data_IF_212862515302
#
_entry.id   IF_212862515302
#
_cell.length_a   1.000
_cell.length_b   1.000
_cell.length_c   1.000
_cell.angle_alpha   90.00
_cell.angle_beta   90.00
_cell.angle_gamma   90.00
#
_symmetry.space_group_name_H-M   'P 1'
#
loop_
_entity.id
_entity.type
_entity.pdbx_description
1 polymer ?
#
# COMPACT_ATOMS: atom_id res chain seq x y z
N UNK A 1 -1.55 15.75 -23.51
CA UNK A 1 -2.10 16.20 -21.85
C UNK A 1 -1.53 15.89 -20.95
N UNK A 2 -1.41 16.64 -20.04
CA UNK A 2 -0.85 16.05 -18.80
C UNK A 2 -2.29 15.64 -17.92
N UNK A 3 -1.88 14.32 -17.06
CA UNK A 3 -3.14 14.18 -16.20
C UNK A 3 -2.88 15.10 -15.08
N UNK A 4 -4.23 14.81 -14.83
CA UNK A 4 -4.21 15.76 -13.53
C UNK A 4 -5.86 15.48 -13.03
N UNK A 5 -6.32 15.18 -11.78
CA UNK A 5 -7.39 15.13 -10.84
C UNK A 5 -7.40 15.84 -9.72
N UNK A 6 -8.65 16.29 -9.80
CA UNK A 6 -9.42 17.21 -8.90
C UNK A 6 -10.31 16.33 -7.83
N UNK A 7 -9.46 16.71 -6.74
CA UNK A 7 -10.52 15.82 -5.32
C UNK A 7 -10.70 16.69 -4.24
N UNK A 8 -11.56 16.53 -3.03
CA UNK A 8 -11.95 17.52 -1.84
C UNK A 8 -12.10 16.85 -1.13
N UNK A 9 -11.48 17.24 0.17
CA UNK A 9 -11.54 16.92 1.79
C UNK A 9 -12.36 17.90 2.17
N UNK A 10 -13.15 17.35 3.35
CA UNK A 10 -14.07 18.03 4.59
C UNK A 10 -14.66 17.04 5.39
N UNK A 11 -14.60 17.21 6.60
CA UNK A 11 -15.13 16.55 7.79
C UNK A 11 -14.64 15.09 7.72
N UNK A 12 -13.43 15.22 7.74
CA UNK A 12 -12.54 13.57 7.51
C UNK A 12 -12.85 12.82 5.89
N UNK A 13 -13.82 13.31 5.53
CA UNK A 13 -14.52 12.66 4.04
C UNK A 13 -13.43 12.92 2.97
N UNK A 14 -12.65 11.89 1.67
CA UNK A 14 -12.04 12.42 0.88
C UNK A 14 -13.39 12.19 -0.91
N UNK A 15 -13.63 13.19 -1.13
CA UNK A 15 -14.43 13.71 -2.68
C UNK A 15 -13.85 13.43 -3.80
N UNK A 16 -13.99 12.34 -4.08
CA UNK A 16 -13.29 11.82 -5.60
C UNK A 16 -14.88 11.80 -6.42
N UNK A 17 -14.52 12.25 -7.97
CA UNK A 17 -15.88 12.17 -8.77
C UNK A 17 -17.15 12.24 -7.77
N UNK A 18 -18.13 11.44 -8.18
CA UNK A 18 -19.35 11.07 -7.60
C UNK A 18 -19.20 9.78 -6.32
N UNK A 19 -17.91 9.81 -5.70
CA UNK A 19 -17.82 8.99 -4.60
C UNK A 19 -17.13 10.05 -3.50
N UNK A 20 -17.61 9.02 -2.40
CA UNK A 20 -16.97 9.30 -1.12
C UNK A 20 -15.87 8.67 -0.30
N UNK A 21 -15.19 8.83 -0.04
CA UNK A 21 -13.90 7.86 1.30
C UNK A 21 -14.05 8.64 1.80
N UNK A 22 -14.20 7.73 3.23
CA UNK A 22 -13.65 8.33 4.91
C UNK A 22 -11.73 8.08 4.56
N UNK A 23 -11.15 9.34 5.05
CA UNK A 23 -9.98 9.54 5.29
C UNK A 23 -9.03 8.01 5.06
N UNK A 24 -8.21 7.58 3.73
CA UNK A 24 -7.52 6.58 4.30
C UNK A 24 -8.20 5.41 3.93
N UNK A 25 -9.17 5.41 3.65
CA UNK A 25 -9.97 4.58 3.03
C UNK A 25 -9.28 3.91 1.78
N UNK A 26 -9.10 4.81 0.71
CA UNK A 26 -8.71 5.08 -0.79
C UNK A 26 -7.93 4.27 -0.68
N UNK A 27 -6.79 4.54 0.34
CA UNK A 27 -5.02 4.74 0.55
C UNK A 27 -5.47 2.86 0.80
N UNK A 28 -6.02 2.70 1.66
CA UNK A 28 -6.08 1.32 2.46
C UNK A 28 -6.76 -0.03 0.91
N UNK A 29 -7.75 0.36 0.35
CA UNK A 29 -7.61 -0.17 -0.53
C UNK A 29 -6.54 -0.24 -1.38
N UNK A 30 -6.28 0.31 -1.88
CA UNK A 30 -5.26 0.43 -3.03
C UNK A 30 -4.14 0.06 -2.20
N UNK A 31 -3.54 -0.15 -1.19
CA UNK A 31 -2.43 -0.81 -0.49
C UNK A 31 -2.56 -2.55 -0.49
N UNK A 32 -4.22 -2.82 -0.71
CA UNK A 32 -4.45 -4.33 -0.70
C UNK A 32 -4.36 -4.37 -2.02
N UNK A 33 -4.09 -4.06 -3.07
CA UNK A 33 -3.49 -4.38 -4.55
C UNK A 33 -2.33 -5.01 -4.71
N UNK A 34 -2.27 -6.43 -4.66
CA UNK A 34 -1.06 -6.73 -5.20
C UNK A 34 -0.15 -6.77 -7.02
N UNK A 35 0.93 -7.11 -6.91
CA UNK A 35 1.37 -6.90 -8.46
C UNK A 35 0.82 -7.79 -9.44
N UNK A 36 0.65 -9.27 -8.75
CA UNK A 36 -0.22 -10.07 -9.21
C UNK A 36 -1.52 -9.80 -10.02
N UNK A 37 -2.21 -8.72 -8.85
CA UNK A 37 -3.69 -8.42 -9.80
C UNK A 37 -3.32 -7.57 -10.93
N UNK A 38 -2.32 -7.08 -10.69
CA UNK A 38 -2.09 -5.56 -12.10
C UNK A 38 -1.14 -6.63 -13.24
N UNK A 39 -1.03 -8.15 -13.48
CA UNK A 39 -0.32 -8.56 -14.01
C UNK A 39 -0.69 -8.88 -15.67
N UNK A 40 -2.11 -9.20 -15.89
CA UNK A 40 -2.67 -9.30 -17.07
C UNK A 40 -2.98 -7.57 -17.47
N UNK A 41 -3.20 -6.75 -16.75
CA UNK A 41 -3.11 -5.02 -17.16
C UNK A 41 -1.53 -4.74 -17.61
N UNK A 42 -1.19 -5.53 -16.84
CA UNK A 42 0.60 -4.93 -17.41
C UNK A 42 0.85 -5.46 -18.91
N UNK A 43 0.57 -6.77 -19.19
CA UNK A 43 0.55 -7.55 -20.23
C UNK A 43 -0.15 -6.68 -21.39
N UNK A 44 -1.05 -7.03 -21.28
CA UNK A 44 -2.18 -5.90 -22.27
C UNK A 44 -1.42 -4.69 -22.79
N UNK A 45 -0.63 -3.71 -21.53
CA UNK A 45 -0.79 -2.40 -22.11
C UNK A 45 1.00 -2.32 -22.85
N UNK A 46 1.71 -3.68 -22.34
CA UNK A 46 2.85 -3.64 -23.18
C UNK A 46 2.71 -4.05 -24.37
N UNK A 47 1.72 -5.02 -24.66
CA UNK A 47 1.12 -5.40 -26.27
C UNK A 47 0.56 -3.59 -26.61
N UNK A 48 -0.15 -3.89 -26.11
CA UNK A 48 -0.48 -2.09 -26.61
C UNK A 48 0.47 -1.41 -27.23
N UNK A 49 1.21 -1.21 -26.41
CA UNK A 49 2.32 -0.12 -26.67
C UNK A 49 3.56 -0.62 -27.82
N UNK A 50 3.53 -1.74 -27.39
CA UNK A 50 4.58 -2.95 -28.77
C UNK A 50 3.86 -2.79 -30.01
N UNK A 51 2.80 -2.68 -30.09
CA UNK A 51 1.80 -2.57 -31.43
C UNK A 51 1.76 -1.31 -31.73
N UNK A 52 1.59 -0.28 -31.37
CA UNK A 52 1.79 1.56 -31.26
C UNK A 52 3.09 1.58 -31.73
N UNK A 53 4.16 1.44 -31.33
CA UNK A 53 5.61 1.73 -31.84
C UNK A 53 5.89 0.60 -33.21
N UNK A 54 5.12 -0.20 -32.72
CA UNK A 54 5.09 -1.03 -34.59
C UNK A 54 4.57 -0.85 -35.65
N UNK A 55 3.32 -0.47 -35.32
CA UNK A 55 2.16 0.66 -36.58
C UNK A 55 2.92 2.24 -36.89
N UNK A 56 3.56 3.06 -35.82
CA UNK A 56 5.01 3.79 -36.19
C UNK A 56 5.49 3.33 -37.23
N UNK A 57 6.11 2.85 -36.84
CA UNK A 57 7.53 2.27 -37.77
C UNK A 57 7.15 1.98 -39.48
N UNK A 58 5.52 1.19 -40.00
CA UNK A 58 5.36 0.75 -40.61
C UNK A 58 3.58 0.45 -40.50
N UNK A 59 2.91 1.86 -41.09
CA UNK A 59 1.33 1.90 -40.76
C UNK A 59 0.48 0.65 -41.93
N UNK A 60 -0.12 0.27 -41.22
CA UNK A 60 -0.69 -1.12 -42.13
C UNK A 60 -2.10 -1.00 -41.44
N UNK A 61 -3.30 -1.53 -41.98
CA UNK A 61 -4.80 -1.03 -41.40
C UNK A 61 -4.64 -2.78 -40.75
N UNK A 62 -3.95 -3.40 -40.69
CA UNK A 62 -4.09 -4.58 -39.88
C UNK A 62 -3.27 -4.28 -38.73
N UNK A 63 -2.20 -3.55 -38.77
CA UNK A 63 -1.70 -3.06 -37.56
C UNK A 63 -2.21 -2.39 -36.74
N UNK A 64 -2.92 -1.55 -37.34
CA UNK A 64 -4.21 -0.32 -36.51
C UNK A 64 -5.04 -1.31 -35.81
N UNK A 65 -5.99 -2.17 -36.29
CA UNK A 65 -6.61 -3.34 -35.89
C UNK A 65 -6.11 -4.08 -34.58
N UNK A 66 -5.13 -3.97 -34.61
CA UNK A 66 -4.32 -4.99 -33.51
C UNK A 66 -4.63 -3.53 -32.10
N UNK A 67 -4.01 -2.38 -32.69
CA UNK A 67 -3.61 -1.19 -31.60
C UNK A 67 -4.98 -1.28 -30.90
N UNK A 68 -6.55 -1.25 -31.84
CA UNK A 68 -8.06 -1.02 -31.04
C UNK A 68 -8.18 -1.91 -30.29
N UNK A 69 -7.68 -3.30 -30.79
CA UNK A 69 -7.89 -4.22 -29.75
C UNK A 69 -7.46 -4.40 -28.37
N UNK A 70 -6.06 -3.97 -28.86
CA UNK A 70 -5.46 -4.01 -27.35
C UNK A 70 -5.86 -2.85 -26.79
N UNK A 71 -6.84 -1.82 -27.07
CA UNK A 71 -7.01 -0.67 -26.33
C UNK A 71 -8.21 -0.98 -25.50
N UNK A 72 -9.04 -1.08 -26.43
CA UNK A 72 -10.24 -2.10 -26.18
C UNK A 72 -10.45 -2.93 -25.07
N UNK A 73 -9.22 -4.36 -24.81
CA UNK A 73 -9.09 -4.76 -24.09
C UNK A 73 -8.70 -4.16 -22.17
N UNK A 74 -7.67 -3.06 -22.95
CA UNK A 74 -7.07 -2.13 -22.12
C UNK A 74 -8.65 -1.75 -21.30
N UNK A 75 -9.42 -1.10 -22.01
CA UNK A 75 -10.43 -0.09 -21.44
C UNK A 75 -11.39 -1.28 -20.54
N UNK A 76 -11.88 -2.83 -20.53
CA UNK A 76 -12.21 -3.62 -19.98
C UNK A 76 -11.63 -3.91 -19.00
N UNK A 77 -10.81 -3.75 -18.85
CA UNK A 77 -10.16 -4.19 -17.70
C UNK A 77 -10.00 -3.11 -16.62
N UNK A 78 -10.19 -2.11 -17.41
CA UNK A 78 -10.02 -0.68 -16.28
C UNK A 78 -11.47 -1.07 -15.46
N UNK A 79 -12.38 -1.15 -16.80
CA UNK A 79 -13.91 -0.86 -15.82
C UNK A 79 -14.31 -1.49 -14.68
N UNK A 80 -13.52 -2.99 -14.38
CA UNK A 80 -13.49 -4.10 -13.57
C UNK A 80 -12.97 -3.92 -12.31
N UNK A 81 -11.70 -2.66 -12.45
CA UNK A 81 -11.00 -2.95 -11.55
C UNK A 81 -11.71 -1.67 -10.53
N UNK A 82 -12.49 -1.49 -9.43
CA UNK A 82 -13.09 -0.34 -8.86
C UNK A 82 -11.83 0.98 -8.27
N UNK A 83 -10.61 0.37 -7.99
CA UNK A 83 -9.87 1.35 -7.67
C UNK A 83 -9.07 2.28 -9.06
N UNK A 84 -8.93 1.39 -10.11
CA UNK A 84 -7.91 1.69 -11.49
C UNK A 84 -9.45 2.80 -12.32
N UNK A 85 -10.76 2.33 -12.24
CA UNK A 85 -11.99 3.10 -12.69
C UNK A 85 -11.59 4.66 -12.29
N UNK A 86 -11.41 4.78 -10.93
CA UNK A 86 -11.85 6.15 -10.46
C UNK A 86 -10.24 7.19 -10.90
N UNK A 87 -9.27 6.36 -11.52
CA UNK A 87 -7.93 7.07 -12.00
C UNK A 87 -7.86 6.93 -13.84
N UNK A 88 -8.96 6.13 -14.38
CA UNK A 88 -8.67 6.21 -15.81
C UNK A 88 -9.52 7.40 -16.24
N UNK A 89 -9.28 7.68 -17.21
CA UNK A 89 -10.35 8.59 -18.08
C UNK A 89 -11.70 8.39 -17.92
N UNK A 90 -12.98 8.75 -17.81
CA UNK A 90 -14.51 9.11 -17.99
C UNK A 90 -14.76 7.92 -19.24
N UNK A 91 -15.40 7.09 -18.62
CA UNK A 91 -15.77 5.99 -19.33
C UNK A 91 -16.76 6.71 -21.16
N UNK A 92 -17.50 7.84 -20.80
CA UNK A 92 -18.10 8.59 -22.19
C UNK A 92 -17.13 8.74 -23.17
N UNK A 93 -15.78 9.37 -22.50
CA UNK A 93 -14.81 10.21 -23.29
C UNK A 93 -13.54 8.65 -23.66
N UNK A 94 -13.71 7.61 -22.91
CA UNK A 94 -12.70 6.75 -23.87
C UNK A 94 -13.97 6.36 -24.94
N UNK A 95 -14.96 5.65 -25.15
CA UNK A 95 -15.76 5.76 -25.87
C UNK A 95 -15.98 6.64 -27.11
N UNK A 96 -15.57 7.90 -26.78
CA UNK A 96 -15.27 8.76 -27.57
C UNK A 96 -13.98 8.67 -28.65
N UNK A 97 -12.95 8.38 -27.47
CA UNK A 97 -11.78 8.06 -27.99
C UNK A 97 -12.00 6.99 -28.82
N UNK A 98 -11.92 6.03 -28.39
CA UNK A 98 -12.70 4.30 -29.45
C UNK A 98 -13.02 5.10 -30.43
N UNK A 99 -14.41 5.88 -30.87
CA UNK A 99 -14.74 5.97 -31.85
C UNK A 99 -13.94 6.85 -32.92
N UNK A 100 -13.27 7.50 -32.34
CA UNK A 100 -11.94 8.84 -33.25
C UNK A 100 -11.24 7.29 -33.34
N UNK A 101 -10.47 6.81 -32.92
CA UNK A 101 -9.85 5.81 -33.43
C UNK A 101 -10.11 5.49 -34.38
N UNK A 102 -11.59 4.93 -34.83
CA UNK A 102 -11.84 3.91 -35.90
C UNK A 102 -11.44 5.36 -37.21
N UNK A 103 -11.69 6.50 -36.94
CA UNK A 103 -11.35 7.74 -38.28
C UNK A 103 -9.77 7.59 -38.87
N UNK A 104 -10.26 7.72 -40.49
CA UNK A 104 -8.98 7.62 -41.14
C UNK A 104 -8.00 8.75 -40.37
N UNK A 105 -7.91 9.83 -40.18
CA UNK A 105 -6.79 10.62 -39.74
C UNK A 105 -6.59 10.14 -38.47
N UNK A 106 -6.90 9.22 -37.66
CA UNK A 106 -6.72 8.51 -36.76
C UNK A 106 -5.48 7.93 -36.96
N UNK A 107 -4.55 7.08 -38.18
CA UNK A 107 -3.52 6.58 -38.69
C UNK A 107 -3.13 7.74 -39.04
N UNK A 108 -3.11 9.18 -39.16
CA UNK A 108 -2.19 10.26 -39.69
C UNK A 108 -1.21 10.19 -38.50
N UNK A 109 0.11 9.97 -38.32
CA UNK A 109 1.45 9.66 -37.12
C UNK A 109 1.66 11.39 -36.91
N UNK A 110 1.56 12.47 -37.91
CA UNK A 110 1.35 13.49 -37.19
C UNK A 110 0.33 14.13 -37.12
N UNK A 111 -0.83 13.41 -36.78
CA UNK A 111 -1.98 14.52 -36.54
C UNK A 111 -2.26 14.17 -34.94
N UNK A 112 -2.91 15.35 -34.42
CA UNK A 112 -3.09 15.42 -32.42
C UNK A 112 -3.87 14.38 -32.14
N UNK A 113 -4.81 14.07 -33.00
CA UNK A 113 -5.58 12.65 -32.47
C UNK A 113 -4.62 11.37 -32.33
N UNK A 114 -3.06 10.94 -33.16
CA UNK A 114 -2.29 10.17 -32.71
C UNK A 114 -1.67 10.39 -31.68
N UNK A 115 -1.20 11.74 -31.57
CA UNK A 115 -0.25 11.94 -30.17
C UNK A 115 -1.15 11.90 -29.02
N UNK A 116 -2.75 12.27 -29.08
CA UNK A 116 -3.29 11.84 -28.21
C UNK A 116 -3.47 10.25 -27.62
N UNK A 117 -3.81 9.54 -28.53
CA UNK A 117 -3.91 7.68 -28.01
C UNK A 117 -2.56 7.25 -28.06
N UNK A 118 -1.56 8.13 -27.97
CA UNK A 118 -0.15 7.58 -27.78
C UNK A 118 0.00 8.23 -25.91
N UNK A 119 -0.93 9.67 -25.49
CA UNK A 119 -0.53 10.01 -24.62
C UNK A 119 -0.97 9.30 -23.46
N UNK A 120 -2.52 8.57 -23.61
CA UNK A 120 -3.18 7.89 -22.73
C UNK A 120 -2.17 6.32 -22.67
N UNK A 121 -1.88 5.90 -23.48
CA UNK A 121 -1.21 4.72 -22.97
C UNK A 121 -0.55 5.00 -22.11
N UNK A 122 0.30 6.31 -22.60
CA UNK A 122 1.31 6.35 -21.36
C UNK A 122 0.86 6.84 -19.87
N UNK A 123 -0.21 7.48 -20.28
CA UNK A 123 -0.79 7.73 -18.34
C UNK A 123 -1.20 6.09 -17.87
N UNK A 124 -1.50 5.18 -18.56
CA UNK A 124 -1.99 3.74 -18.01
C UNK A 124 -0.53 3.52 -17.13
N UNK A 125 0.82 3.08 -18.22
CA UNK A 125 1.83 2.89 -17.38
C UNK A 125 2.36 3.77 -16.45
N UNK A 126 2.11 4.91 -16.31
CA UNK A 126 2.20 6.32 -15.05
C UNK A 126 1.61 5.63 -14.48
N UNK A 127 0.19 5.27 -14.32
CA UNK A 127 -0.75 4.85 -13.21
C UNK A 127 -0.27 3.72 -12.26
N UNK A 128 -0.06 2.12 -12.91
CA UNK A 128 0.30 1.53 -12.64
C UNK A 128 1.89 1.83 -12.29
N UNK A 129 2.89 2.12 -12.00
CA UNK A 129 3.86 2.87 -11.64
C UNK A 129 3.81 3.68 -10.62
N UNK A 130 2.87 4.51 -10.33
CA UNK A 130 2.47 5.65 -8.88
C UNK A 130 1.55 4.35 -8.10
N UNK A 131 0.53 3.63 -8.25
CA UNK A 131 0.31 2.24 -7.47
C UNK A 131 1.28 1.79 -6.86
N UNK A 132 2.20 1.31 -7.66
CA UNK A 132 3.59 0.45 -7.07
C UNK A 132 4.06 0.76 -6.27
N UNK A 133 4.89 2.31 -6.66
CA UNK A 133 5.19 3.27 -5.93
C UNK A 133 4.71 3.74 -4.55
N UNK A 134 3.79 3.72 -4.55
CA UNK A 134 3.00 4.23 -3.57
C UNK A 134 2.64 2.83 -2.42
N UNK A 135 2.58 1.98 -3.09
CA UNK A 135 2.86 0.98 -2.29
C UNK A 135 3.88 0.33 -1.37
N UNK A 136 5.16 0.59 -2.34
CA UNK A 136 6.23 -0.01 -1.77
C UNK A 136 6.47 1.28 -0.76
N UNK A 137 6.34 2.23 -0.67
CA UNK A 137 7.02 3.36 -0.11
C UNK A 137 5.73 3.24 1.43
N UNK A 138 4.34 3.18 1.48
CA UNK A 138 3.78 3.11 2.42
C UNK A 138 3.97 1.63 2.98
N UNK A 139 3.92 0.82 2.43
CA UNK A 139 4.23 -0.76 3.38
C UNK A 139 5.18 -0.52 4.14
N UNK A 140 6.19 0.02 3.22
CA UNK A 140 7.59 0.33 4.51
C UNK A 140 7.30 0.91 5.07
N UNK A 141 6.60 2.06 5.22
CA UNK A 141 6.37 3.23 6.61
C UNK A 141 5.45 2.78 7.63
N UNK A 142 4.24 1.64 7.04
CA UNK A 142 3.38 0.84 7.41
C UNK A 142 4.08 0.01 8.65
N UNK A 143 4.80 -0.72 7.88
CA UNK A 143 5.59 -2.03 8.70
C UNK A 143 6.86 -1.90 9.60
N UNK A 144 7.50 -0.41 9.22
CA UNK A 144 8.90 -0.24 9.66
C UNK A 144 8.42 0.61 10.89
N UNK A 145 7.24 1.70 10.91
CA UNK A 145 7.55 2.71 11.87
C UNK A 145 5.87 2.62 12.38
N UNK A 146 4.53 2.62 11.85
CA UNK A 146 3.41 2.93 12.37
C UNK A 146 3.07 1.53 13.21
N UNK A 147 3.06 0.17 12.80
CA UNK A 147 2.31 -0.97 12.94
C UNK A 147 3.49 -1.04 14.53
N UNK A 148 4.16 -0.75 15.02
CA UNK A 148 5.02 -0.78 16.45
C UNK A 148 4.66 0.43 17.20
N UNK A 149 4.35 1.45 17.05
CA UNK A 149 3.59 2.34 18.18
C UNK A 149 2.74 2.21 19.02
N UNK A 150 3.23 2.29 20.51
CA UNK A 150 2.41 1.87 21.88
C UNK A 150 0.79 2.72 22.29
N UNK A 151 1.00 4.27 21.42
CA UNK A 151 0.22 5.00 21.57
C UNK A 151 -0.31 5.59 19.69
N UNK A 152 -1.23 5.16 20.18
CA UNK A 152 -2.23 5.59 18.45
C UNK A 152 -2.54 6.97 18.12
N UNK A 153 -1.76 8.05 18.24
CA UNK A 153 -2.23 9.98 17.98
C UNK A 153 -1.55 10.36 16.80
N UNK A 154 -2.09 11.35 16.88
CA UNK A 154 -1.43 11.96 15.45
C UNK A 154 -0.18 13.08 15.65
N UNK A 155 0.62 12.95 16.93
CA UNK A 155 1.52 13.21 17.47
C UNK A 155 2.66 12.22 17.32
N UNK A 156 2.70 10.74 17.56
CA UNK A 156 2.91 9.88 17.63
C UNK A 156 3.25 9.27 15.78
N UNK A 157 2.24 9.44 15.10
CA UNK A 157 2.29 9.56 13.69
C UNK A 157 3.73 10.11 12.93
N UNK A 158 3.33 11.19 13.41
CA UNK A 158 4.29 12.19 12.97
C UNK A 158 5.95 12.38 13.62
N UNK A 159 5.54 11.73 14.98
CA UNK A 159 7.26 11.58 14.88
C UNK A 159 7.65 9.90 13.87
N UNK A 160 6.90 8.99 14.01
CA UNK A 160 6.82 8.07 12.88
C UNK A 160 7.34 8.36 11.43
N UNK A 161 7.04 9.33 11.32
CA UNK A 161 6.66 10.10 9.44
C UNK A 161 8.29 10.88 9.68
N UNK A 162 8.90 11.36 10.61
CA UNK A 162 9.99 11.72 10.77
C UNK A 162 10.94 10.64 10.83
N UNK A 163 11.20 9.94 11.59
CA UNK A 163 12.39 8.95 11.84
C UNK A 163 11.49 8.24 10.26
N UNK A 164 10.85 8.17 9.60
CA UNK A 164 10.91 7.27 8.86
C UNK A 164 11.33 8.08 7.45
N UNK A 165 11.39 9.05 7.67
CA UNK A 165 11.74 10.38 6.61
C UNK A 165 13.45 10.58 6.72
N UNK A 166 13.25 10.86 7.82
CA UNK A 166 14.92 11.87 8.30
C UNK A 166 15.70 10.66 8.95
N UNK A 167 15.21 9.38 9.94
CA UNK A 167 16.13 8.77 10.50
C UNK A 167 17.51 8.56 9.46
N UNK A 168 17.80 7.06 10.85
CA UNK A 168 18.97 6.40 10.21
C UNK A 168 19.04 5.83 8.84
N UNK A 169 18.02 5.71 7.94
CA UNK A 169 17.43 4.63 6.81
C UNK A 169 17.84 5.58 6.08
N UNK A 170 17.67 4.66 4.63
CA UNK A 170 18.52 5.23 3.21
C UNK A 170 17.95 6.26 3.05
N UNK A 171 16.77 6.93 3.22
CA UNK A 171 16.02 8.29 3.13
C UNK A 171 17.19 9.53 3.55
N UNK A 172 17.86 9.18 4.50
CA UNK A 172 18.88 10.53 5.01
C UNK A 172 19.53 10.46 4.16
N UNK A 173 20.25 9.74 3.60
CA UNK A 173 21.05 10.09 2.07
C UNK A 173 20.68 10.32 1.24
N UNK A 174 19.81 10.98 0.48
CA UNK A 174 18.93 11.16 -0.53
C UNK A 174 18.26 12.64 -0.01
N UNK A 175 17.68 13.20 1.30
CA UNK A 175 16.88 13.95 1.70
C UNK A 175 17.97 14.76 2.35
N UNK A 176 18.00 16.48 1.86
CA UNK A 176 18.46 17.39 2.64
C UNK A 176 17.09 18.25 3.80
N UNK A 177 16.77 17.59 5.00
CA UNK A 177 15.80 18.04 5.90
C UNK A 177 15.53 19.89 5.43
N UNK A 178 16.69 20.62 4.85
CA UNK A 178 16.05 21.79 5.22
C UNK A 178 15.82 22.32 4.05
N UNK A 179 15.92 21.53 3.11
CA UNK A 179 15.73 22.34 1.77
C UNK A 179 14.44 21.30 1.10
N UNK A 180 14.25 19.75 1.78
CA UNK A 180 13.19 19.16 0.92
C UNK A 180 13.37 18.50 -0.04
N UNK A 181 14.16 19.40 -0.93
CA UNK A 181 13.74 18.95 -2.85
C UNK A 181 13.99 17.98 -2.63
N UNK A 182 15.07 17.11 -1.88
CA UNK A 182 14.87 15.67 -2.65
C UNK A 182 14.18 14.34 -2.30
N UNK A 183 13.60 14.67 -1.46
CA UNK A 183 12.51 13.98 -1.15
C UNK A 183 11.20 14.01 -1.27
N UNK A 184 10.89 15.25 -1.94
CA UNK A 184 9.55 15.57 -2.78
C UNK A 184 9.55 16.44 -4.47
N UNK A 185 9.40 14.84 -4.78
CA UNK A 185 8.85 14.59 -6.48
C UNK A 185 7.59 15.24 -7.03
N UNK A 186 7.79 15.92 -8.29
CA UNK A 186 6.74 16.50 -8.84
C UNK A 186 5.47 15.22 -8.39
N UNK A 187 5.80 14.19 -8.29
CA UNK A 187 4.18 13.18 -7.96
C UNK A 187 3.79 13.44 -6.64
N UNK A 188 4.53 14.08 -5.49
CA UNK A 188 4.21 14.36 -4.19
C UNK A 188 3.44 16.09 -3.82
N UNK A 189 3.45 16.52 -5.48
CA UNK A 189 2.85 18.11 -5.20
C UNK A 189 1.49 18.12 -5.52
N UNK A 190 0.88 18.65 -5.12
CA UNK A 190 -1.05 19.16 -4.87
C UNK A 190 -0.82 20.46 -5.30
N UNK A 191 -1.57 21.03 -5.70
CA UNK A 191 -2.19 22.63 -5.37
C UNK A 191 -3.39 22.93 -4.25
N UNK A 192 -3.38 23.13 -3.43
CA UNK A 192 -4.40 23.73 -2.72
C UNK A 192 -4.91 24.94 -2.66
N UNK A 193 -6.37 24.77 -2.39
CA UNK A 193 -7.58 25.45 -2.50
C UNK A 193 -8.91 25.34 -1.69
N UNK A 194 -9.49 26.57 -1.02
CA UNK A 194 -10.19 26.69 0.02
C UNK A 194 -11.28 27.18 -0.80
N UNK A 195 -12.68 26.08 -0.40
CA UNK A 195 -13.86 26.62 -1.49
C UNK A 195 -15.06 26.03 -0.31
N UNK A 196 -16.25 27.30 0.08
CA UNK A 196 -17.17 26.96 0.67
C UNK A 196 -18.04 26.09 0.00
N UNK A 197 -18.64 25.30 0.70
CA UNK A 197 -19.84 24.49 -0.18
C UNK A 197 -20.65 24.06 0.83
N UNK A 198 -22.32 24.06 -0.04
CA UNK A 198 -23.23 24.60 0.87
C UNK A 198 -23.56 22.88 1.32
N UNK A 199 -24.01 22.82 2.52
CA UNK A 199 -24.42 21.56 3.06
C UNK A 199 -26.21 21.23 2.85
N UNK A 200 -26.28 20.20 2.67
CA UNK A 200 -27.80 19.40 2.87
C UNK A 200 -28.70 20.22 3.80
N UNK A 201 -28.28 20.98 4.71
CA UNK A 201 -28.99 21.75 5.45
C UNK A 201 -28.87 23.05 5.88
N UNK A 202 -28.42 23.56 4.41
CA UNK A 202 -28.07 24.77 3.61
C UNK A 202 -27.30 25.76 4.57
N UNK A 203 -26.37 25.05 5.45
CA UNK A 203 -25.08 25.93 6.01
C UNK A 203 -23.86 26.00 4.58
N UNK A 204 -22.95 26.51 4.97
CA UNK A 204 -21.74 26.57 4.38
C UNK A 204 -20.36 25.76 5.13
N UNK A 205 -20.26 25.00 4.91
CA UNK A 205 -18.60 24.54 5.36
C UNK A 205 -17.13 24.88 4.30
N UNK A 206 -16.05 24.61 4.97
CA UNK A 206 -14.73 25.11 4.11
C UNK A 206 -14.44 24.18 3.67
N UNK A 207 -14.40 23.26 2.62
CA UNK A 207 -13.26 22.19 2.00
C UNK A 207 -12.01 22.41 1.41
N UNK A 208 -11.02 21.44 1.45
CA UNK A 208 -10.26 21.68 0.50
C UNK A 208 -10.46 21.08 -0.34
N UNK A 209 -9.93 21.64 -1.61
CA UNK A 209 -9.52 21.43 -3.05
C UNK A 209 -8.43 21.17 -3.64
N UNK A 210 -8.08 20.17 -3.73
CA UNK A 210 -6.45 19.48 -4.47
C UNK A 210 -6.69 19.43 -5.85
N UNK A 211 -5.78 19.77 -6.39
CA UNK A 211 -5.14 19.22 -7.83
C UNK A 211 -4.26 18.80 -8.07
N UNK A 212 -4.15 17.52 -7.99
CA UNK A 212 -2.72 16.49 -8.45
C UNK A 212 -2.55 15.98 -9.60
N UNK A 213 -0.79 15.98 -9.61
CA UNK A 213 -0.70 15.59 -11.42
C UNK A 213 -0.35 14.32 -11.47
N UNK A 214 -0.35 13.60 -10.42
CA UNK A 214 0.18 11.91 -10.02
C UNK A 214 -0.71 11.53 -9.39
N UNK A 215 -0.65 10.11 -9.60
CA UNK A 215 -1.84 9.36 -8.61
C UNK A 215 -1.41 9.00 -7.51
N UNK A 216 0.07 8.89 -7.08
CA UNK A 216 0.83 9.26 -6.01
C UNK A 216 0.53 10.29 -4.93
N UNK A 217 0.42 11.48 -5.79
CA UNK A 217 0.16 12.52 -4.50
C UNK A 217 -1.44 12.42 -4.06
N UNK A 218 -2.67 11.93 -4.47
CA UNK A 218 -3.68 11.92 -4.42
C UNK A 218 -3.55 10.70 -3.19
N UNK A 219 -3.00 9.57 -3.43
CA UNK A 219 -2.92 8.66 -2.39
C UNK A 219 -2.57 9.02 -1.37
N UNK A 220 -1.34 9.44 -1.25
CA UNK A 220 -0.06 9.80 -0.51
C UNK A 220 -1.14 11.31 0.64
N UNK A 221 -1.64 12.53 -0.13
CA UNK A 221 -2.41 13.25 0.46
C UNK A 221 -3.52 12.58 1.42
N UNK A 222 -4.48 11.72 0.51
CA UNK A 222 -5.61 10.72 1.52
C UNK A 222 -4.58 10.30 2.77
N UNK A 223 -3.73 9.84 2.29
CA UNK A 223 -3.01 8.48 3.58
C UNK A 223 -2.59 9.44 4.62
N UNK A 224 -1.64 10.79 4.62
CA UNK A 224 -1.23 11.52 5.43
C UNK A 224 -2.04 12.67 6.34
N UNK A 225 -3.32 12.69 5.49
CA UNK A 225 -4.89 13.56 5.79
C UNK A 225 -5.47 12.58 6.94
N UNK A 226 -5.31 11.11 6.52
CA UNK A 226 -5.64 10.20 7.55
C UNK A 226 -4.90 10.08 8.99
N UNK A 227 -3.80 10.71 8.57
CA UNK A 227 -3.02 10.08 9.88
C UNK A 227 -3.20 11.63 10.72
N UNK A 228 -3.28 12.66 10.40
CA UNK A 228 -3.47 13.83 10.56
C UNK A 228 -4.87 13.87 11.42
N UNK A 229 -6.06 13.37 10.96
CA UNK A 229 -7.09 13.13 11.92
C UNK A 229 -7.48 11.53 12.99
N UNK A 230 -5.85 11.78 12.90
CA UNK A 230 -5.84 10.19 14.00
C UNK A 230 -5.95 9.26 13.60
N UNK A 231 -6.42 8.75 11.89
CA UNK A 231 -6.63 7.42 11.75
C UNK A 231 -5.56 7.08 11.08
N UNK A 232 -5.17 5.41 11.05
CA UNK A 232 -4.36 4.84 11.16
C UNK A 232 -4.25 3.56 9.83
N UNK A 233 -3.68 3.56 9.10
CA UNK A 233 -4.02 2.27 8.85
C UNK A 233 -2.77 0.85 9.04
N UNK A 234 -3.63 -0.27 9.05
CA UNK A 234 -3.38 -1.62 9.76
C UNK A 234 -3.46 -2.79 9.32
N UNK A 235 -1.95 -3.47 9.50
CA UNK A 235 -2.34 -5.03 8.28
C UNK A 235 -2.79 -6.01 9.89
N UNK A 236 -4.02 -6.28 8.86
CA UNK A 236 -4.55 -7.23 9.80
C UNK A 236 -3.85 -8.76 10.19
N UNK A 237 -3.84 -9.36 11.21
CA UNK A 237 -3.04 -10.25 11.72
C UNK A 237 -3.75 -11.55 11.42
N UNK A 238 -4.70 -11.65 10.73
CA UNK A 238 -5.85 -12.95 10.40
C UNK A 238 -5.31 -12.83 9.24
N UNK A 239 -5.81 -12.14 8.00
CA UNK A 239 -6.14 -11.94 6.81
C UNK A 239 -4.64 -11.84 5.72
N UNK A 240 -4.26 -10.39 6.55
CA UNK A 240 -2.83 -9.77 6.08
C UNK A 240 -2.94 -8.45 5.05
N UNK A 241 -4.59 -8.21 4.81
CA UNK A 241 -4.96 -7.72 4.33
C UNK A 241 -4.80 -5.67 5.53
N UNK A 242 -4.78 -4.88 4.61
CA UNK A 242 -4.68 -3.40 5.24
C UNK A 242 -6.12 -3.09 5.46
N UNK A 243 -6.06 -2.46 6.39
CA UNK A 243 -7.53 -1.59 6.54
C UNK A 243 -7.79 -0.64 7.67
N UNK A 244 -8.51 0.42 7.58
CA UNK A 244 -8.30 1.83 8.06
C UNK A 244 -9.40 1.66 9.46
N UNK A 245 -7.98 1.99 10.66
CA UNK A 245 -8.41 2.09 11.98
C UNK A 245 -9.05 3.68 12.52
N UNK A 246 -10.00 3.75 12.89
CA UNK A 246 -10.54 5.02 12.58
C UNK A 246 -10.34 5.59 14.25
N UNK A 247 -10.78 4.43 15.44
CA UNK A 247 -10.40 4.76 16.43
C UNK A 247 -9.52 4.59 17.18
N UNK A 248 -9.24 4.19 18.44
CA UNK A 248 -7.85 4.77 19.55
C UNK A 248 -7.95 3.42 20.23
N UNK A 249 -8.63 2.20 19.15
CA UNK A 249 -8.31 0.82 19.52
C UNK A 249 -7.06 0.09 19.21
N UNK A 250 -6.06 -0.68 19.80
CA UNK A 250 -5.54 -1.62 19.50
C UNK A 250 -5.99 -2.72 19.00
N UNK A 251 -6.91 -2.58 17.92
CA UNK A 251 -7.41 -3.72 17.07
C UNK A 251 -6.24 -4.07 16.57
N UNK A 252 -6.24 -5.50 16.32
CA UNK A 252 -5.10 -6.11 15.20
C UNK A 252 -6.05 -6.94 14.17
N UNK A 253 -7.23 -6.98 13.65
CA UNK A 253 -8.04 -7.58 13.11
C UNK A 253 -8.74 -6.90 12.29
N UNK A 254 -9.34 -6.90 11.03
CA UNK A 254 -10.17 -6.10 10.85
C UNK A 254 -11.76 -6.75 10.91
N UNK A 255 -12.75 -6.04 10.65
CA UNK A 255 -14.20 -6.16 10.46
C UNK A 255 -14.27 -7.05 9.04
N UNK A 256 -13.44 -7.27 7.89
CA UNK A 256 -14.28 -8.06 6.50
C UNK A 256 -14.30 -9.64 6.76
N UNK A 257 -15.08 -10.15 6.54
CA UNK A 257 -15.00 -11.78 6.35
C UNK A 257 -13.50 -12.17 5.79
N UNK A 258 -13.24 -13.23 6.90
CA UNK A 258 -12.54 -14.09 6.78
C UNK A 258 -12.12 -14.92 5.74
N UNK A 259 -10.88 -15.24 5.13
CA UNK A 259 -10.73 -15.91 3.86
C UNK A 259 -11.31 -17.12 3.82
N UNK A 260 -10.88 -17.89 4.91
CA UNK A 260 -11.14 -19.45 5.40
C UNK A 260 -12.18 -19.48 5.38
N UNK A 261 -13.29 -18.57 6.21
CA UNK A 261 -14.77 -18.53 6.86
C UNK A 261 -15.15 -16.91 6.91
N UNK A 262 -16.16 -17.14 5.77
CA UNK A 262 -16.81 -15.89 5.20
C UNK A 262 -18.01 -15.60 6.02
N UNK A 263 -18.85 -16.41 6.92
CA UNK A 263 -19.92 -16.47 7.90
C UNK A 263 -19.34 -15.37 9.08
N UNK A 264 -17.75 -15.37 9.61
CA UNK A 264 -17.47 -14.50 10.22
C UNK A 264 -16.33 -13.78 10.04
N UNK A 265 -16.15 -12.55 11.02
CA UNK A 265 -15.17 -11.69 10.36
C UNK A 265 -13.70 -11.99 10.95
N UNK A 266 -12.98 -11.37 10.50
CA UNK A 266 -11.19 -11.82 11.25
C UNK A 266 -11.42 -11.02 12.66
N UNK A 267 -12.00 -10.14 12.77
CA UNK A 267 -12.22 -10.28 14.35
C UNK A 267 -12.55 -10.62 15.01
N UNK A 268 -14.44 -11.67 14.97
CA UNK A 268 -14.24 -12.16 15.73
C UNK A 268 -13.60 -13.58 15.54
N UNK A 269 -13.18 -13.95 14.68
CA UNK A 269 -12.01 -15.40 14.76
C UNK A 269 -10.97 -14.91 15.57
N UNK A 270 -10.14 -13.88 15.19
CA UNK A 270 -8.94 -13.56 16.13
C UNK A 270 -9.25 -13.39 17.57
N UNK A 271 -10.40 -12.60 18.31
CA UNK A 271 -10.56 -12.99 19.30
C UNK A 271 -11.21 -14.15 19.99
N UNK A 272 -11.90 -15.08 19.21
CA UNK A 272 -12.66 -16.01 19.99
C UNK A 272 -11.28 -17.25 19.85
N UNK A 273 -10.65 -17.23 19.03
CA UNK A 273 -9.43 -18.20 19.02
C UNK A 273 -8.55 -17.12 20.00
N UNK A 274 -8.21 -18.09 21.54
CA UNK A 274 -7.25 -17.64 21.79
C UNK A 274 -5.77 -17.36 20.99
N UNK A 275 -6.41 -16.37 20.28
CA UNK A 275 -5.34 -15.67 18.89
C UNK A 275 -4.47 -16.89 18.15
N UNK A 276 -3.66 -16.26 17.91
CA UNK A 276 -2.82 -17.02 16.71
C UNK A 276 -2.17 -18.60 17.04
N UNK A 277 -3.03 -19.71 18.22
CA UNK A 277 -2.82 -20.81 18.28
C UNK A 277 -3.71 -21.63 17.20
N UNK A 278 -4.86 -21.47 17.22
CA UNK A 278 -6.02 -21.85 16.37
C UNK A 278 -5.53 -21.02 14.84
N UNK A 279 -5.47 -20.11 14.58
CA UNK A 279 -4.98 -20.17 13.35
C UNK A 279 -3.44 -20.69 12.51
N UNK A 280 -3.01 -20.96 13.97
CA UNK A 280 -1.11 -21.82 13.31
C UNK A 280 -2.14 -23.30 13.04
N UNK A 281 -3.07 -23.61 13.57
CA UNK A 281 -3.73 -24.91 13.50
C UNK A 281 -3.92 -25.71 11.73
N UNK A 282 -4.61 -24.16 11.06
CA UNK A 282 -4.71 -24.80 10.28
C UNK A 282 -3.56 -24.26 8.63
N UNK A 283 -2.95 -23.06 9.43
CA UNK A 283 -1.65 -22.51 8.37
C UNK A 283 0.00 -22.75 8.51
N UNK A 284 0.46 -23.87 8.07
CA UNK A 284 1.68 -23.97 8.45
C UNK A 284 2.66 -22.88 8.54
N UNK A 285 2.42 -22.09 7.75
CA UNK A 285 3.46 -20.72 7.52
C UNK A 285 2.54 -19.92 8.62
N UNK A 286 1.82 -19.16 9.02
CA UNK A 286 1.04 -18.45 10.23
C UNK A 286 1.72 -19.37 11.54
N UNK A 287 1.68 -20.48 11.33
CA UNK A 287 2.47 -21.51 12.74
C UNK A 287 4.28 -20.81 13.19
N UNK A 288 4.83 -21.46 11.83
CA UNK A 288 6.30 -20.88 11.99
C UNK A 288 6.42 -19.87 12.46
N UNK A 289 5.60 -18.44 11.59
CA UNK A 289 5.94 -16.99 12.14
C UNK A 289 5.53 -17.19 13.45
N UNK A 290 4.35 -17.65 14.16
CA UNK A 290 3.75 -17.55 15.49
C UNK A 290 5.28 -17.92 16.26
N UNK A 291 5.60 -19.18 16.19
CA UNK A 291 7.10 -20.30 16.81
C UNK A 291 8.37 -19.06 16.86
N UNK A 292 8.50 -18.12 15.89
CA UNK A 292 9.29 -17.30 16.01
C UNK A 292 9.19 -16.31 16.88
N UNK A 293 8.16 -15.62 16.59
CA UNK A 293 7.44 -14.71 17.66
C UNK A 293 7.80 -14.76 18.78
N UNK A 294 7.16 -16.16 19.09
CA UNK A 294 7.40 -16.65 20.87
C UNK A 294 8.99 -16.65 20.99
N UNK A 295 10.09 -17.23 20.18
CA UNK A 295 11.47 -17.38 20.18
C UNK A 295 11.95 -16.19 20.81
N UNK A 296 11.51 -14.96 19.65
CA UNK A 296 12.36 -13.64 19.57
C UNK A 296 11.66 -12.95 21.11
N UNK A 297 10.34 -13.32 21.19
CA UNK A 297 10.28 -12.37 22.46
C UNK A 297 10.62 -13.17 23.82
N UNK A 298 10.54 -14.75 23.72
CA UNK A 298 11.50 -15.17 25.19
C UNK A 298 12.90 -14.65 25.29
N UNK A 299 13.66 -15.00 23.93
CA UNK A 299 14.89 -13.94 24.15
C UNK A 299 15.52 -12.63 24.55
N UNK A 300 14.14 -12.08 24.58
CA UNK A 300 14.27 -10.69 24.68
C UNK A 300 14.12 -10.36 26.53
N UNK A 301 12.79 -11.10 26.80
CA UNK A 301 12.36 -11.45 28.32
C UNK A 301 13.67 -11.93 29.40
N UNK A 302 14.37 -12.80 28.42
CA UNK A 302 15.57 -13.84 29.30
C UNK A 302 16.66 -12.31 29.28
N UNK A 303 16.91 -11.02 28.65
CA UNK A 303 17.95 -10.26 28.70
C UNK A 303 19.06 -10.76 27.33
N UNK A 304 18.44 -11.61 26.71
CA UNK A 304 19.84 -11.81 25.34
C UNK A 304 19.76 -10.96 24.19
N UNK A 305 18.42 -10.60 24.13
CA UNK A 305 18.65 -9.58 22.89
C UNK A 305 18.02 -7.81 23.71
N UNK A 306 18.39 -6.70 23.26
CA UNK A 306 17.65 -5.37 23.19
C UNK A 306 16.33 -5.58 22.66
N UNK A 307 15.75 -5.05 23.08
CA UNK A 307 13.93 -4.49 22.37
C UNK A 307 14.29 -3.83 21.06
N UNK A 308 15.08 -3.20 20.57
CA UNK A 308 15.62 -2.41 19.32
C UNK A 308 15.74 -4.14 18.61
N UNK A 309 16.54 -4.81 18.81
CA UNK A 309 17.03 -6.35 18.49
C UNK A 309 15.80 -6.84 18.00
N UNK A 310 15.25 -6.76 19.46
CA UNK A 310 13.77 -7.46 18.74
C UNK A 310 12.95 -7.29 17.95
N UNK A 311 12.89 -5.49 18.38
CA UNK A 311 12.05 -5.03 17.14
C UNK A 311 12.39 -5.27 15.91
N UNK A 312 13.35 -5.36 15.72
CA UNK A 312 13.94 -5.47 14.50
C UNK A 312 13.94 -6.92 13.47
N UNK A 313 14.16 -8.04 14.77
CA UNK A 313 13.49 -9.51 14.33
C UNK A 313 12.07 -9.44 14.01
N UNK A 314 11.49 -8.87 14.55
CA UNK A 314 9.91 -9.19 14.71
C UNK A 314 9.50 -8.46 13.11
N UNK A 315 10.39 -7.42 13.05
CA UNK A 315 9.82 -6.48 11.33
C UNK A 315 10.04 -7.22 10.46
N UNK A 316 11.32 -8.16 10.42
CA UNK A 316 11.69 -9.09 9.45
C UNK A 316 11.30 -10.13 9.28
N UNK A 317 10.57 -11.04 10.66
CA UNK A 317 9.73 -11.93 9.80
C UNK A 317 8.19 -11.93 9.39
N UNK A 318 7.71 -10.61 10.05
CA UNK A 318 6.44 -10.39 9.17
C UNK A 318 6.49 -10.14 8.04
N UNK A 319 7.79 -9.02 7.54
CA UNK A 319 8.11 -9.12 6.27
C UNK A 319 8.52 -10.55 5.44
N UNK A 320 9.07 -11.60 5.98
CA UNK A 320 9.41 -12.74 5.24
C UNK A 320 7.90 -13.52 5.05
N UNK A 321 7.18 -13.72 6.19
CA UNK A 321 6.08 -13.92 6.37
C UNK A 321 4.90 -13.58 5.17
N UNK A 322 4.94 -12.26 5.11
CA UNK A 322 4.02 -11.22 4.33
C UNK A 322 4.65 -11.64 2.64
N UNK A 323 5.68 -11.89 2.20
CA UNK A 323 6.53 -12.38 1.09
C UNK A 323 5.98 -13.45 0.36
N UNK A 324 5.90 -14.73 1.48
CA UNK A 324 5.33 -16.18 1.46
C UNK A 324 4.15 -16.57 1.29
N UNK A 325 3.37 -15.24 1.79
CA UNK A 325 1.93 -15.34 1.76
C UNK A 325 1.71 -14.91 0.20
N UNK A 326 2.24 -14.23 -0.44
CA UNK A 326 1.57 -13.47 -1.34
C UNK A 326 2.68 -13.75 -2.69
N UNK A 327 3.90 -14.66 -2.48
CA UNK A 327 4.43 -14.96 -3.85
C UNK A 327 4.07 -16.36 -4.18
N UNK A 328 3.50 -16.69 -5.11
CA UNK A 328 3.07 -18.16 -5.46
C UNK A 328 5.04 -19.38 -5.40
N UNK A 329 5.34 -20.00 -4.72
CA UNK A 329 6.23 -20.39 -4.92
C UNK A 329 7.26 -20.84 -3.73
N UNK A 330 6.97 -20.13 -2.67
CA UNK A 330 7.50 -20.29 -1.58
C UNK A 330 6.78 -21.32 -0.68
N UNK A 331 7.80 -22.12 -0.24
CA UNK A 331 6.96 -23.22 0.50
C UNK A 331 7.07 -23.54 1.99
N UNK A 332 6.38 -24.12 2.89
CA UNK A 332 6.20 -24.09 4.36
C UNK A 332 7.84 -23.93 4.67
N UNK A 333 8.55 -25.09 4.29
CA UNK A 333 9.87 -25.62 4.94
C UNK A 333 11.18 -24.45 4.80
N UNK A 334 10.50 -23.86 3.32
CA UNK A 334 11.44 -22.69 2.78
C UNK A 334 11.46 -21.02 4.04
N UNK A 335 10.49 -21.45 3.99
CA UNK A 335 9.56 -20.02 5.12
C UNK A 335 10.42 -20.61 6.59
N UNK A 336 9.57 -21.54 6.78
CA UNK A 336 10.58 -22.02 8.12
C UNK A 336 11.77 -22.00 8.59
N UNK A 337 12.97 -22.30 7.35
CA UNK A 337 14.06 -22.22 7.74
C UNK A 337 14.80 -20.28 7.75
N UNK A 338 14.01 -20.09 6.86
CA UNK A 338 14.57 -18.55 7.00
C UNK A 338 13.86 -17.78 7.94
N UNK A 339 12.97 -17.97 8.37
CA UNK A 339 12.39 -17.70 10.17
C UNK A 339 13.24 -18.97 11.12
N UNK A 340 14.21 -19.14 10.77
CA UNK A 340 14.90 -20.10 12.43
C UNK A 340 15.86 -19.02 12.77
N UNK A 341 16.03 -19.35 13.89
CA UNK A 341 16.94 -18.86 14.92
C UNK A 341 18.37 -18.19 14.21
N UNK A 342 18.80 -19.25 13.68
CA UNK A 342 20.06 -19.31 13.11
C UNK A 342 20.46 -18.46 11.89
N UNK A 343 19.25 -18.28 11.24
CA UNK A 343 19.24 -17.38 9.39
C UNK A 343 18.70 -16.08 9.83
N UNK A 344 17.49 -16.11 10.67
CA UNK A 344 16.80 -14.88 10.97
C UNK A 344 17.69 -13.72 11.47
N UNK A 345 18.81 -14.44 12.69
CA UNK A 345 19.46 -13.58 13.86
C UNK A 345 20.67 -13.15 12.65
N UNK A 346 21.27 -13.98 12.09
CA UNK A 346 22.28 -13.57 10.83
C UNK A 346 21.97 -12.46 10.17
N UNK A 347 21.17 -12.59 9.74
CA UNK A 347 20.51 -11.72 8.65
C UNK A 347 19.98 -10.18 9.31
N UNK A 348 19.72 -10.34 10.41
CA UNK A 348 19.37 -8.96 11.57
C UNK A 348 20.70 -8.66 12.06
N UNK A 349 21.73 -9.13 12.04
CA UNK A 349 22.80 -8.69 12.26
C UNK A 349 22.58 -8.83 14.10
N UNK A 350 22.30 -9.56 14.76
CA UNK A 350 22.26 -9.60 15.74
C UNK A 350 22.72 -10.86 16.87
N UNK A 351 23.25 -10.38 17.54
CA UNK A 351 24.54 -11.85 18.27
C UNK A 351 23.62 -11.55 19.43
N UNK A 352 23.24 -13.28 19.59
CA UNK A 352 23.11 -13.78 21.39
C UNK A 352 23.74 -13.77 22.04
N UNK A 353 23.68 -12.98 23.43
CA UNK A 353 24.06 -12.70 24.43
C UNK A 353 23.77 -14.31 25.38
N UNK A 354 24.72 -14.72 25.43
CA UNK A 354 25.01 -16.28 25.87
C UNK A 354 24.48 -16.02 27.45
N UNK A 355 23.21 -15.94 27.76
CA UNK A 355 23.13 -16.02 29.54
C UNK A 355 23.91 -16.62 30.29
N UNK A 356 24.39 -16.46 31.01
CA UNK A 356 24.70 -17.60 32.22
C UNK A 356 23.67 -18.60 32.31
N UNK A 357 24.26 -19.91 32.16
CA UNK A 357 23.18 -20.97 32.83
C UNK A 357 23.01 -20.89 34.32
N UNK A 358 21.50 -20.20 34.67
CA UNK A 358 21.86 -20.40 36.30
C UNK A 358 20.24 -19.75 36.28
N UNK A 359 19.50 -20.69 37.56
CA UNK A 359 18.06 -20.11 37.51
C UNK A 359 18.71 -18.75 38.89
N UNK A 360 18.41 -17.32 38.60
CA UNK A 360 18.48 -16.81 39.71
C UNK A 360 17.87 -17.16 40.79
N UNK A 361 18.51 -17.57 42.14
CA UNK A 361 18.67 -17.73 43.26
C UNK A 361 17.28 -16.42 43.89
N UNK A 362 16.64 -16.91 43.91
CA UNK A 362 15.83 -16.01 44.80
C UNK A 362 16.33 -15.27 46.00
N UNK A 363 17.63 -14.51 46.69
CA UNK A 363 17.33 -13.95 47.52
C UNK A 363 16.09 -13.93 48.51
N UNK A 364 16.10 -14.86 49.39
CA UNK A 364 15.54 -14.29 51.10
C UNK A 364 15.73 -12.96 51.41
N UNK A 365 14.69 -12.17 51.69
CA UNK A 365 14.25 -11.20 52.68
C UNK A 365 14.44 -11.95 53.83
N UNK A 366 15.64 -11.37 54.34
CA UNK A 366 16.08 -11.44 56.22
C UNK A 366 14.89 -10.79 56.63
N UNK A 367 13.99 -10.89 57.12
CA UNK A 367 13.40 -10.00 57.97
C UNK A 367 14.21 -9.74 59.11
N UNK A 368 14.46 -8.39 59.24
CA UNK A 368 14.49 -7.81 60.59
C UNK A 368 13.60 -6.60 60.53
#
# INVERSE_FOLDING_TARGET
MVWSKEFRIGDKTLFLDNCSFQLGELSAQVLNITPEDFAPFRRTLKSAMSALDHFEKKPTASGWDTVLTDFADLHKMLIVDPVLFFFSPDEEWLEEIREEMKEPDAVDLSSDRWAFCRSVLMQYDMILSDVAAFNTTIHNFINGNLQHLKKLDSENYAAALYDFLFGDGWYKRVANPLTGSAVFTSADTVNLRYVPIETPEGLYTIHEVYEAYSLQAVLKTDFYKALQAGYIIRRCAYCGRYFLLTKAYHTKYCDTPAPNDPSHTCAQLGYHSNGIKELAGDNPKARSLHRCHQRVDKDYYRGIISEEERNRLLRYADDLYYRATRKAGVSNEELEEQLSTRVLYSVCDVERVTAPRGRPRKERKSEQ
#
